data_IF_261893367185
#
_entry.id   IF_261893367185
#
_cell.length_a   1.000
_cell.length_b   1.000
_cell.length_c   1.000
_cell.angle_alpha   90.00
_cell.angle_beta   90.00
_cell.angle_gamma   90.00
#
_symmetry.space_group_name_H-M   'P 1'
#
loop_
_entity.id
_entity.type
_entity.pdbx_description
1 polymer ?
#
# COMPACT_ATOMS: atom_id res chain seq x y z
N UNK A 1 -4.82 -0.70 6.74
CA UNK A 1 -3.78 -0.06 7.28
C UNK A 1 -3.52 0.46 5.24
N UNK A 2 -3.29 2.08 5.34
CA UNK A 2 -2.27 2.50 4.25
C UNK A 2 -1.06 3.04 3.87
N UNK A 3 -0.08 2.85 3.43
CA UNK A 3 1.42 3.10 3.37
C UNK A 3 1.77 4.68 2.14
N UNK A 4 1.98 5.36 2.04
CA UNK A 4 2.12 6.58 1.74
C UNK A 4 3.66 6.55 2.13
N UNK A 5 4.46 6.50 0.48
CA UNK A 5 6.08 7.04 0.29
C UNK A 5 5.83 8.43 0.15
N UNK A 6 6.65 9.47 0.90
CA UNK A 6 6.95 10.56 1.06
C UNK A 6 8.06 11.02 0.22
N UNK A 7 8.99 10.73 0.72
CA UNK A 7 10.84 11.29 0.25
C UNK A 7 11.42 10.22 1.15
N UNK A 8 12.67 9.85 0.39
CA UNK A 8 14.47 8.87 0.89
C UNK A 8 13.78 8.07 1.96
N UNK A 9 13.71 8.39 3.54
CA UNK A 9 13.54 7.55 4.65
C UNK A 9 11.80 8.20 5.26
N UNK A 10 11.22 8.93 4.77
CA UNK A 10 10.02 9.51 5.13
C UNK A 10 8.82 8.73 4.66
N UNK A 11 7.69 8.30 5.52
CA UNK A 11 6.76 7.86 4.85
C UNK A 11 5.41 8.46 6.20
N UNK A 12 4.53 7.73 5.56
CA UNK A 12 3.20 8.31 6.48
C UNK A 12 2.49 7.02 6.36
N UNK A 13 1.42 6.21 7.37
CA UNK A 13 1.29 5.21 7.53
C UNK A 13 0.03 5.57 8.07
N UNK A 14 -1.48 5.42 7.09
CA UNK A 14 -2.94 5.76 7.74
C UNK A 14 -3.57 4.43 8.68
N UNK A 15 -3.95 4.28 9.51
CA UNK A 15 -4.61 3.52 10.19
C UNK A 15 -6.14 3.83 10.08
N UNK A 16 -7.29 3.20 10.97
CA UNK A 16 -8.76 3.53 10.83
C UNK A 16 -8.85 4.74 12.04
N UNK A 17 -7.48 4.85 13.14
CA UNK A 17 -7.73 5.55 14.10
C UNK A 17 -6.91 6.50 14.04
N UNK A 18 -5.33 6.40 13.60
CA UNK A 18 -4.15 7.24 13.92
C UNK A 18 -3.88 7.35 12.66
N UNK A 19 -2.81 8.57 12.87
CA UNK A 19 -2.08 8.41 11.41
C UNK A 19 -0.31 8.54 12.10
N UNK A 20 0.69 7.82 11.50
CA UNK A 20 1.68 7.76 11.97
C UNK A 20 3.03 8.52 10.59
N UNK A 21 4.10 9.16 11.19
CA UNK A 21 4.45 10.14 10.41
C UNK A 21 6.10 9.70 10.41
N UNK A 22 6.65 8.79 9.71
CA UNK A 22 8.11 8.74 10.26
C UNK A 22 9.26 9.60 8.94
N UNK A 23 10.10 10.06 9.59
CA UNK A 23 11.26 10.56 9.22
C UNK A 23 10.72 11.67 8.20
N UNK A 24 10.20 12.73 8.31
CA UNK A 24 9.91 13.50 7.40
C UNK A 24 11.30 15.10 7.08
N UNK A 25 11.43 14.66 6.14
CA UNK A 25 12.31 15.51 4.84
C UNK A 25 11.82 16.01 4.07
N UNK A 26 11.02 16.43 2.75
CA UNK A 26 10.96 16.62 1.86
C UNK A 26 9.61 15.28 1.75
N UNK A 27 8.46 16.28 0.74
CA UNK A 27 7.19 15.89 0.34
C UNK A 27 6.92 16.57 -0.80
N UNK A 28 7.77 16.08 -2.23
CA UNK A 28 6.90 16.41 -3.34
C UNK A 28 6.19 16.30 -3.77
N UNK A 29 5.58 15.65 -3.41
CA UNK A 29 4.02 15.01 -3.73
C UNK A 29 3.11 15.53 -3.05
N UNK A 30 3.18 16.67 -1.80
CA UNK A 30 2.71 17.27 -1.13
C UNK A 30 1.27 16.38 -0.13
N UNK A 31 1.59 15.55 -0.01
CA UNK A 31 0.61 14.58 0.56
C UNK A 31 0.48 15.31 2.07
N UNK A 32 1.35 15.53 3.13
CA UNK A 32 1.08 15.49 4.37
C UNK A 32 0.78 17.37 4.22
N UNK A 33 0.90 18.31 3.47
CA UNK A 33 -0.18 19.24 3.58
C UNK A 33 -1.53 19.05 3.18
N UNK A 34 -1.42 17.91 2.44
CA UNK A 34 -3.31 17.42 2.21
C UNK A 34 -3.77 16.98 3.77
N UNK A 35 -2.94 15.62 3.94
CA UNK A 35 -3.48 14.87 5.20
C UNK A 35 -3.56 15.98 6.50
N UNK A 36 -2.63 16.99 6.91
CA UNK A 36 -2.83 17.48 7.92
C UNK A 36 -4.19 18.21 8.16
N UNK A 37 -4.72 18.76 6.68
CA UNK A 37 -5.83 19.77 6.45
C UNK A 37 -6.90 18.40 6.44
N UNK A 38 -6.81 17.02 6.50
CA UNK A 38 -7.61 15.87 6.07
C UNK A 38 -8.26 14.74 7.40
N UNK A 39 -7.16 14.88 7.99
CA UNK A 39 -6.69 14.14 9.33
C UNK A 39 -7.93 13.48 10.16
N UNK A 40 -9.30 14.93 9.97
CA UNK A 40 -10.27 15.17 10.71
C UNK A 40 -9.68 14.70 12.35
N UNK A 41 -10.60 13.92 12.91
CA UNK A 41 -10.02 13.29 14.56
C UNK A 41 -8.94 12.21 14.39
N UNK A 42 -7.99 12.09 13.96
CA UNK A 42 -7.46 10.77 14.05
C UNK A 42 -6.15 11.43 14.65
N UNK A 43 -5.32 10.74 15.58
CA UNK A 43 -4.31 10.90 16.56
C UNK A 43 -3.31 10.72 15.00
N UNK A 44 -2.18 11.75 14.79
CA UNK A 44 -0.91 11.90 14.72
C UNK A 44 0.19 11.81 15.40
N UNK A 45 0.82 10.73 15.06
CA UNK A 45 2.18 10.38 15.67
C UNK A 45 3.02 10.60 14.61
N UNK A 46 4.14 11.63 15.27
CA UNK A 46 5.15 11.80 14.34
C UNK A 46 6.84 11.28 14.97
N UNK A 47 6.99 10.72 14.20
CA UNK A 47 8.53 10.11 14.55
C UNK A 47 9.83 10.37 13.65
N UNK A 48 11.42 10.82 14.00
CA UNK A 48 12.01 11.17 13.46
C UNK A 48 13.29 10.52 14.48
N UNK A 49 14.09 9.56 13.34
CA UNK A 49 15.39 8.50 13.74
C UNK A 49 16.12 9.19 14.54
N UNK A 50 16.56 10.35 13.54
CA UNK A 50 17.67 11.06 14.23
C UNK A 50 17.73 12.75 13.77
N UNK A 51 18.89 13.14 13.80
CA UNK A 51 19.38 14.70 14.03
C UNK A 51 19.64 14.81 12.29
N UNK A 52 19.77 14.32 11.68
CA UNK A 52 20.29 14.28 10.12
C UNK A 52 19.41 14.86 9.23
N UNK A 53 19.47 16.05 8.41
CA UNK A 53 18.71 16.81 7.69
C UNK A 53 17.99 16.35 6.93
N UNK A 54 17.88 14.90 6.08
CA UNK A 54 17.07 13.79 5.46
C UNK A 54 16.21 13.46 6.60
N UNK A 55 15.83 13.18 7.69
CA UNK A 55 15.54 12.50 8.53
C UNK A 55 14.20 13.24 9.59
N UNK A 56 15.04 14.50 9.91
CA UNK A 56 14.70 15.31 10.41
C UNK A 56 14.36 16.90 9.66
N UNK A 57 12.69 17.54 9.41
CA UNK A 57 12.72 18.73 9.33
C UNK A 57 11.48 19.50 10.61
N UNK A 58 12.28 20.83 11.21
CA UNK A 58 11.32 21.40 11.90
C UNK A 58 10.08 22.10 11.63
N UNK A 59 9.58 21.53 10.01
CA UNK A 59 8.51 21.90 9.51
C UNK A 59 7.24 21.30 10.25
N UNK A 60 7.58 20.02 10.72
CA UNK A 60 6.59 19.15 11.58
C UNK A 60 6.01 19.66 12.54
N UNK A 61 6.68 20.83 13.66
CA UNK A 61 6.13 21.24 14.53
C UNK A 61 4.27 22.15 13.82
N UNK A 62 4.47 23.17 12.86
CA UNK A 62 3.96 23.77 12.24
C UNK A 62 2.69 23.22 12.32
N UNK A 63 2.51 21.46 12.06
CA UNK A 63 1.39 20.68 12.13
C UNK A 63 -0.08 20.80 12.91
N UNK A 64 0.68 20.87 14.22
CA UNK A 64 -0.14 20.99 15.62
C UNK A 64 -1.24 21.86 15.28
N UNK A 65 -0.33 23.65 14.77
CA UNK A 65 -0.89 24.49 14.91
C UNK A 65 -1.38 24.80 13.36
N UNK A 66 -1.38 24.15 12.55
CA UNK A 66 -2.41 24.19 11.37
C UNK A 66 -3.38 23.07 11.14
N UNK A 67 -3.42 21.89 11.93
CA UNK A 67 -4.87 21.71 12.81
C UNK A 67 -4.78 21.53 13.94
N UNK A 68 -5.81 22.28 14.76
CA UNK A 68 -5.99 22.20 16.19
C UNK A 68 -7.32 21.16 16.50
N UNK A 69 -7.27 20.65 15.76
CA UNK A 69 -8.92 19.31 15.83
C UNK A 69 -7.89 18.33 16.24
N UNK A 70 -7.44 17.84 15.32
CA UNK A 70 -6.40 16.62 15.66
C UNK A 70 -5.48 16.68 16.62
N UNK A 71 -5.25 15.56 17.02
CA UNK A 71 -4.40 15.20 18.38
C UNK A 71 -2.76 14.63 17.79
N UNK A 72 -1.68 15.69 17.85
CA UNK A 72 -0.43 15.17 17.81
C UNK A 72 0.81 14.87 18.84
N UNK A 73 1.54 13.79 18.85
CA UNK A 73 2.33 13.46 19.73
C UNK A 73 3.37 13.20 18.79
N UNK A 74 4.74 14.22 18.98
CA UNK A 74 5.93 13.97 18.71
C UNK A 74 7.05 13.18 19.48
N UNK A 75 7.55 11.91 19.35
CA UNK A 75 8.32 10.70 19.53
C UNK A 75 9.71 10.93 18.49
N UNK A 76 10.46 11.28 19.80
CA UNK A 76 11.67 11.75 18.55
C UNK A 76 12.98 11.01 19.02
N UNK A 77 13.77 11.07 18.60
CA UNK A 77 15.02 10.33 18.93
C UNK A 77 15.74 11.80 19.58
N UNK A 78 16.39 11.05 21.04
CA UNK A 78 17.19 12.14 22.11
C UNK A 78 18.20 12.66 21.20
N UNK A 79 19.07 12.29 20.65
CA UNK A 79 20.17 13.04 19.44
C UNK A 79 19.93 14.45 18.84
N UNK A 80 18.43 14.72 18.25
CA UNK A 80 17.95 15.70 17.89
C UNK A 80 17.71 17.25 18.79
N UNK A 81 17.80 16.40 20.03
CA UNK A 81 17.99 17.22 21.39
C UNK A 81 19.23 17.57 21.30
N UNK A 82 20.36 16.97 21.67
CA UNK A 82 21.62 16.57 22.38
C UNK A 82 22.07 17.57 20.92
N UNK A 83 22.18 17.43 19.37
CA UNK A 83 22.57 18.16 18.52
C UNK A 83 22.20 19.70 18.74
N UNK A 84 21.30 20.40 19.45
CA UNK A 84 20.43 21.36 19.77
C UNK A 84 19.52 21.86 18.19
N UNK A 85 18.68 20.65 17.53
CA UNK A 85 17.84 21.16 16.57
C UNK A 85 16.44 20.75 16.76
N UNK A 86 16.17 20.61 18.30
CA UNK A 86 15.13 21.32 18.59
C UNK A 86 14.94 21.51 19.93
N UNK A 87 13.96 22.12 20.41
CA UNK A 87 14.03 22.94 21.94
C UNK A 87 12.98 21.92 22.30
N UNK A 88 13.61 21.53 24.23
CA UNK A 88 13.32 19.93 24.87
C UNK A 88 11.65 20.55 24.58
N UNK A 89 10.94 21.15 25.01
CA UNK A 89 9.50 21.36 24.64
C UNK A 89 8.59 20.73 23.58
N UNK A 90 9.59 20.39 22.34
CA UNK A 90 9.54 20.66 21.08
C UNK A 90 8.22 19.02 21.13
N UNK A 91 9.25 18.13 21.85
CA UNK A 91 8.58 16.59 21.57
C UNK A 91 7.83 16.34 22.46
N UNK A 92 7.21 15.28 22.45
CA UNK A 92 6.41 14.91 23.89
C UNK A 92 7.10 13.69 24.27
N UNK A 93 7.59 12.92 23.99
CA UNK A 93 8.77 12.35 24.50
C UNK A 93 10.35 12.15 23.70
N UNK A 94 11.33 12.30 24.45
CA UNK A 94 12.44 12.08 23.87
C UNK A 94 13.53 10.87 24.02
N UNK A 95 13.55 9.82 23.15
CA UNK A 95 13.88 8.47 22.96
C UNK A 95 14.63 8.01 22.66
N UNK A 96 15.78 7.07 23.34
CA UNK A 96 16.91 7.04 23.34
C UNK A 96 16.52 4.92 23.29
N UNK A 97 17.73 4.26 22.93
CA UNK A 97 18.15 3.12 22.95
C UNK A 97 17.08 2.22 23.81
N UNK A 98 16.48 1.69 23.86
CA UNK A 98 15.34 0.90 25.40
C UNK A 98 14.48 1.29 25.68
N UNK A 99 14.32 2.40 25.10
CA UNK A 99 12.86 3.55 25.49
C UNK A 99 11.33 3.01 25.48
N UNK A 100 10.80 2.79 25.82
CA UNK A 100 9.28 2.11 25.46
C UNK A 100 8.11 3.28 26.00
N UNK A 101 7.31 3.41 24.78
CA UNK A 101 6.28 4.50 25.07
C UNK A 101 5.32 4.12 24.55
N UNK A 102 3.71 4.23 24.84
CA UNK A 102 2.47 3.75 24.62
C UNK A 102 1.38 4.51 25.30
N UNK A 103 0.14 4.32 24.27
CA UNK A 103 -1.11 5.06 24.66
C UNK A 103 -2.08 3.87 24.03
N UNK A 104 -3.41 4.45 24.39
CA UNK A 104 -4.68 3.53 23.63
C UNK A 104 -4.50 2.94 22.33
N UNK A 105 -3.60 3.87 21.65
CA UNK A 105 -3.57 3.49 19.74
C UNK A 105 -2.47 2.34 19.48
N UNK A 106 -1.62 2.65 20.25
CA UNK A 106 -0.03 2.41 19.79
C UNK A 106 1.04 2.28 20.70
N UNK A 107 1.82 1.19 20.70
CA UNK A 107 3.22 1.07 21.54
C UNK A 107 4.12 1.17 20.59
N UNK A 108 5.50 1.43 21.50
CA UNK A 108 6.35 1.83 20.60
C UNK A 108 7.94 1.63 21.42
N UNK A 109 8.82 0.96 20.83
CA UNK A 109 9.98 0.51 21.13
C UNK A 109 11.25 1.46 20.35
N UNK A 110 11.97 2.02 21.11
CA UNK A 110 12.95 2.82 20.08
C UNK A 110 14.12 1.68 20.68
N UNK A 111 14.47 0.93 19.20
CA UNK A 111 15.94 0.01 18.99
C UNK A 111 17.11 1.17 18.49
N UNK A 112 18.19 0.27 19.00
CA UNK A 112 19.64 0.77 18.41
C UNK A 112 19.51 0.99 16.69
N UNK A 113 20.48 1.53 16.38
CA UNK A 113 21.30 2.13 15.11
C UNK A 113 22.66 2.00 15.36
N UNK A 114 23.35 1.47 14.47
CA UNK A 114 24.78 1.22 13.66
C UNK A 114 25.06 2.49 13.69
N UNK A 115 24.56 4.07 13.12
CA UNK A 115 24.68 5.54 12.91
C UNK A 115 24.54 6.32 13.80
N UNK A 116 23.21 6.90 13.92
CA UNK A 116 22.56 8.42 15.05
C UNK A 116 21.27 7.62 14.99
N UNK A 117 21.43 8.57 16.29
CA UNK A 117 20.06 7.87 16.54
C UNK A 117 19.17 6.62 17.02
N UNK A 118 18.06 6.17 16.95
CA UNK A 118 16.82 5.10 17.13
C UNK A 118 16.70 4.69 15.89
N UNK A 119 16.04 3.21 15.61
CA UNK A 119 15.00 2.58 15.22
C UNK A 119 13.54 2.55 16.10
N UNK A 120 13.05 2.24 15.21
CA UNK A 120 11.18 2.60 15.97
C UNK A 120 10.91 1.00 15.25
N UNK A 121 10.43 0.31 16.63
CA UNK A 121 9.02 -0.93 16.45
C UNK A 121 8.27 -0.12 16.89
N UNK A 122 7.07 0.09 16.45
CA UNK A 122 5.29 0.33 16.33
C UNK A 122 4.90 -1.00 16.34
N UNK A 123 3.41 -0.87 17.35
CA UNK A 123 3.11 -2.30 17.22
C UNK A 123 0.98 -0.85 17.14
N UNK A 124 0.53 -1.46 16.29
CA UNK A 124 -0.54 -0.20 16.08
C UNK A 124 -1.47 -1.27 15.12
N UNK A 125 -2.80 -1.45 15.82
CA UNK A 125 -4.07 -2.20 15.46
C UNK A 125 -3.56 -3.70 15.04
N UNK A 126 -2.75 -4.03 15.87
CA UNK A 126 -2.12 -5.42 15.76
C UNK A 126 -1.45 -6.19 14.93
N UNK A 127 -0.27 -4.54 13.93
CA UNK A 127 0.31 -4.75 13.12
C UNK A 127 1.57 -4.34 13.83
N UNK A 128 2.94 -4.55 13.35
CA UNK A 128 4.30 -4.36 14.14
C UNK A 128 4.93 -3.95 12.90
N UNK A 129 5.23 -2.74 12.63
CA UNK A 129 6.20 -2.07 12.17
C UNK A 129 7.60 -1.59 12.60
N UNK A 130 8.51 -1.59 12.13
CA UNK A 130 9.92 -1.46 11.63
C UNK A 130 10.10 -0.40 10.75
N UNK A 131 10.88 0.76 11.14
CA UNK A 131 11.20 1.90 10.73
C UNK A 131 13.04 1.54 11.36
N UNK A 132 13.65 1.50 10.38
CA UNK A 132 15.52 1.34 10.76
C UNK A 132 15.97 2.73 10.80
N UNK A 133 14.95 3.70 10.10
CA UNK A 133 16.17 5.19 10.26
C UNK A 133 17.54 4.97 9.60
N UNK A 134 18.86 5.19 10.02
CA UNK A 134 20.13 5.06 9.39
C UNK A 134 20.67 3.68 10.13
N UNK A 135 20.24 2.62 10.67
CA UNK A 135 20.36 1.37 10.92
C UNK A 135 20.49 0.39 9.32
N UNK A 136 21.96 0.58 8.82
CA UNK A 136 22.06 -0.51 7.66
C UNK A 136 23.92 -0.97 7.73
N UNK A 137 23.93 -1.88 6.93
CA UNK A 137 25.21 -2.16 7.06
C UNK A 137 25.87 -1.56 6.12
N UNK A 138 26.43 0.00 6.66
CA UNK A 138 27.13 0.58 5.38
C UNK A 138 28.27 -0.06 4.85
N UNK A 139 29.15 -0.87 5.57
CA UNK A 139 30.11 -0.92 4.49
C UNK A 139 30.56 -2.11 4.01
N UNK A 140 29.00 -2.77 3.43
CA UNK A 140 28.84 -3.59 2.75
C UNK A 140 29.57 -4.38 1.54
N UNK A 141 29.65 -3.21 1.04
CA UNK A 141 30.77 -3.34 -0.02
C UNK A 141 32.05 -3.79 0.23
N UNK A 142 32.68 -3.19 1.22
CA UNK A 142 33.91 -3.41 1.48
C UNK A 142 34.05 -5.46 2.44
N UNK A 143 32.63 -5.28 3.01
CA UNK A 143 32.33 -6.52 3.50
C UNK A 143 32.47 -7.44 2.27
N UNK A 144 31.57 -7.81 1.39
CA UNK A 144 31.35 -8.38 -0.36
C UNK A 144 32.48 -8.62 -0.98
N UNK A 145 33.60 -7.49 -0.43
CA UNK A 145 35.00 -7.68 -1.62
C UNK A 145 35.90 -8.50 -0.45
N UNK A 146 35.41 -8.70 0.57
CA UNK A 146 36.58 -9.90 1.56
C UNK A 146 37.65 -8.40 1.59
N UNK A 147 37.82 -6.87 1.77
CA UNK A 147 38.48 -6.16 2.04
C UNK A 147 39.35 -6.32 3.50
N UNK A 148 40.34 -6.96 3.38
CA UNK A 148 40.66 -7.24 4.43
C UNK A 148 41.57 -5.80 5.37
N UNK A 149 41.33 -6.12 7.10
CA UNK A 149 41.52 -4.76 8.22
C UNK A 149 40.96 -3.87 7.69
N UNK A 150 41.03 -2.38 8.11
CA UNK A 150 40.86 -1.35 8.62
C UNK A 150 40.84 -0.24 6.83
N UNK A 151 39.82 0.33 6.83
CA UNK A 151 39.86 1.53 5.77
C UNK A 151 39.38 2.65 5.87
N UNK A 152 40.05 3.61 5.32
CA UNK A 152 40.05 5.30 5.96
C UNK A 152 38.39 5.72 5.04
N UNK A 153 37.41 5.98 5.83
CA UNK A 153 36.70 6.47 5.38
C UNK A 153 36.56 8.17 5.52
N UNK A 154 36.19 8.73 4.09
CA UNK A 154 36.25 9.78 4.01
C UNK A 154 35.48 10.59 4.17
N UNK A 155 34.33 10.04 4.14
CA UNK A 155 32.77 10.97 5.22
C UNK A 155 33.14 11.16 6.58
N UNK A 156 33.68 10.12 7.12
CA UNK A 156 33.47 10.53 8.62
C UNK A 156 35.31 10.93 9.11
N UNK A 157 36.33 10.89 7.96
CA UNK A 157 37.39 11.42 8.15
C UNK A 157 38.29 10.24 9.72
N UNK A 158 38.32 9.22 9.45
CA UNK A 158 38.87 8.30 10.33
C UNK A 158 38.87 6.68 9.96
N UNK A 159 39.67 5.98 10.42
CA UNK A 159 39.72 4.54 10.04
C UNK A 159 38.58 3.88 10.68
N UNK A 160 38.05 2.74 9.54
CA UNK A 160 36.87 2.36 9.98
C UNK A 160 37.34 0.42 9.60
N UNK A 161 36.70 -0.25 10.60
CA UNK A 161 36.58 -1.72 10.24
C UNK A 161 35.81 -2.22 9.88
N UNK A 162 35.48 -2.63 8.36
CA UNK A 162 34.18 -2.67 7.80
C UNK A 162 33.56 -4.62 8.67
N UNK A 163 34.59 -5.39 9.43
CA UNK A 163 34.20 -6.24 9.49
C UNK A 163 33.76 -5.97 11.03
N UNK A 164 33.70 -5.34 11.79
CA UNK A 164 33.03 -4.32 13.33
C UNK A 164 32.11 -3.77 13.55
N UNK A 165 32.05 -2.95 12.01
CA UNK A 165 30.57 -2.02 11.72
C UNK A 165 29.66 -3.31 11.05
N UNK A 166 29.79 -4.52 10.42
CA UNK A 166 29.26 -5.27 10.35
C UNK A 166 28.55 -6.06 11.54
N UNK A 167 29.54 -6.63 12.58
CA UNK A 167 29.31 -7.29 14.03
C UNK A 167 28.19 -6.21 14.36
N UNK A 168 28.61 -4.82 14.64
CA UNK A 168 27.92 -3.67 15.41
C UNK A 168 25.98 -3.77 14.81
N UNK A 169 25.83 -3.78 13.64
CA UNK A 169 25.32 -3.62 12.60
C UNK A 169 24.38 -5.65 12.91
N UNK A 170 24.96 -6.11 12.64
CA UNK A 170 24.34 -7.27 12.93
C UNK A 170 23.63 -7.93 14.33
N UNK A 171 24.36 -6.71 15.39
CA UNK A 171 23.87 -6.91 17.18
C UNK A 171 22.91 -6.42 17.68
N UNK A 172 22.88 -5.12 16.38
CA UNK A 172 21.58 -4.19 16.78
C UNK A 172 20.39 -5.16 15.75
N UNK A 173 20.56 -5.80 15.28
CA UNK A 173 19.33 -6.82 14.08
C UNK A 173 19.11 -7.79 15.00
N UNK A 174 19.67 -8.38 16.11
CA UNK A 174 19.28 -9.32 16.81
C UNK A 174 18.52 -8.41 18.27
N UNK A 175 19.35 -7.70 18.85
CA UNK A 175 18.62 -7.15 19.78
C UNK A 175 16.87 -6.60 19.66
N UNK A 176 16.86 -6.17 18.10
CA UNK A 176 15.62 -6.25 17.25
C UNK A 176 14.66 -7.31 17.55
N UNK A 177 15.42 -8.54 17.41
CA UNK A 177 14.68 -9.55 17.40
C UNK A 177 14.37 -10.42 18.57
N UNK A 178 15.29 -9.79 19.69
CA UNK A 178 14.58 -10.31 21.16
C UNK A 178 13.20 -9.57 21.02
N UNK A 179 13.08 -8.25 20.64
CA UNK A 179 11.88 -7.21 20.81
C UNK A 179 10.58 -7.78 19.88
N UNK A 180 10.71 -7.96 18.66
CA UNK A 180 9.68 -8.18 17.26
C UNK A 180 10.38 -8.62 17.00
N UNK A 181 10.82 -10.30 16.36
CA UNK A 181 10.93 -11.27 16.37
C UNK A 181 9.80 -11.50 14.79
N UNK A 182 8.90 -10.65 14.51
CA UNK A 182 8.15 -11.07 13.49
C UNK A 182 7.54 -9.11 12.92
N UNK A 183 8.11 -9.25 11.89
CA UNK A 183 7.74 -7.76 11.59
C UNK A 183 6.87 -7.74 10.47
N UNK A 184 5.64 -6.94 10.64
CA UNK A 184 4.68 -6.83 9.40
C UNK A 184 5.32 -6.29 8.54
N UNK A 185 5.19 -5.22 8.58
CA UNK A 185 6.21 -3.82 7.56
C UNK A 185 7.54 -3.27 8.35
N UNK A 186 8.67 -3.64 7.15
CA UNK A 186 9.72 -3.25 7.20
C UNK A 186 10.20 -2.78 6.23
N UNK A 187 10.19 -0.77 6.69
CA UNK A 187 11.03 0.32 6.26
C UNK A 187 12.53 0.02 6.45
N UNK A 188 13.42 -0.40 5.65
CA UNK A 188 14.84 -0.42 5.61
C UNK A 188 15.15 -0.34 4.33
N UNK A 189 17.01 0.88 4.41
CA UNK A 189 17.44 1.06 4.07
C UNK A 189 17.91 0.20 2.70
N UNK A 190 17.99 0.28 1.43
CA UNK A 190 18.37 0.08 0.04
C UNK A 190 18.95 0.32 -0.85
N UNK A 191 20.71 0.97 -0.23
CA UNK A 191 20.98 2.26 -0.94
C UNK A 191 22.15 2.11 -1.59
N UNK A 192 21.56 2.28 -2.95
CA UNK A 192 22.91 1.95 -3.78
C UNK A 192 24.57 2.92 -4.05
N UNK A 193 24.59 3.73 -2.98
CA UNK A 193 25.50 4.66 -2.70
C UNK A 193 26.69 3.17 -1.99
N UNK A 194 25.87 2.72 -1.43
CA UNK A 194 26.99 1.43 -0.26
C UNK A 194 27.97 1.04 -1.72
N UNK A 195 27.27 0.86 -3.03
CA UNK A 195 28.26 0.27 -4.05
C UNK A 195 27.88 -0.96 -3.66
N UNK A 196 28.85 -1.86 -4.28
CA UNK A 196 28.54 -3.81 -4.10
C UNK A 196 28.03 -4.03 -2.94
N UNK A 197 27.11 -5.12 -2.97
CA UNK A 197 27.06 -5.61 -1.63
C UNK A 197 25.64 -4.84 -0.95
N UNK A 198 24.86 -3.38 -1.71
CA UNK A 198 24.54 -2.76 -1.07
C UNK A 198 23.13 -3.18 -0.19
N UNK A 199 22.81 -4.16 -0.90
CA UNK A 199 21.39 -5.33 -0.48
C UNK A 199 21.97 -6.15 0.30
N UNK A 200 23.23 -6.25 0.97
CA UNK A 200 23.44 -7.15 2.19
C UNK A 200 22.57 -6.69 3.22
N UNK A 201 22.94 -5.55 4.07
CA UNK A 201 22.09 -5.23 5.09
C UNK A 201 20.49 -5.71 4.88
N UNK A 202 19.37 -5.21 3.97
CA UNK A 202 18.41 -5.95 3.97
C UNK A 202 18.29 -7.61 3.71
N UNK A 203 19.53 -7.62 3.30
CA UNK A 203 19.25 -9.36 3.21
C UNK A 203 19.45 -10.16 4.56
N UNK A 204 20.69 -9.26 5.35
CA UNK A 204 20.89 -9.83 6.97
C UNK A 204 19.50 -9.79 7.65
N UNK A 205 18.73 -8.87 7.32
CA UNK A 205 17.35 -8.16 8.46
C UNK A 205 16.61 -9.57 8.17
N UNK A 206 16.26 -9.68 6.87
CA UNK A 206 15.56 -10.68 6.12
C UNK A 206 15.44 -12.14 6.72
N UNK A 207 16.86 -12.26 6.64
CA UNK A 207 17.56 -13.90 7.00
C UNK A 207 17.48 -13.86 9.18
N UNK A 208 17.53 -12.71 9.32
CA UNK A 208 16.95 -12.99 11.20
C UNK A 208 16.11 -12.64 11.56
N UNK A 209 14.94 -11.87 10.83
CA UNK A 209 13.79 -11.35 11.38
C UNK A 209 12.66 -12.29 10.39
N UNK A 210 11.65 -12.40 11.01
CA UNK A 210 9.90 -12.62 10.05
C UNK A 210 10.00 -11.53 9.50
N UNK A 211 10.28 -11.22 8.28
CA UNK A 211 9.88 -10.05 7.52
C UNK A 211 8.41 -10.55 6.92
N UNK A 212 7.27 -9.59 7.04
CA UNK A 212 6.01 -10.48 5.74
C UNK A 212 6.43 -9.61 4.58
N UNK A 213 6.36 -7.82 4.80
CA UNK A 213 6.55 -7.02 3.78
C UNK A 213 7.55 -6.18 4.07
N UNK A 214 9.03 -6.11 2.81
CA UNK A 214 9.88 -4.94 2.78
C UNK A 214 9.61 -3.99 2.07
N UNK A 215 9.93 -2.69 2.39
CA UNK A 215 9.80 -1.70 1.93
C UNK A 215 11.22 -0.84 2.02
N UNK A 216 11.78 -0.36 0.45
CA UNK A 216 12.87 0.20 0.79
C UNK A 216 12.66 1.50 1.04
N UNK A 217 13.99 1.93 1.60
CA UNK A 217 14.25 3.23 1.73
C UNK A 217 15.52 3.83 1.54
N UNK A 218 15.80 5.47 1.09
CA UNK A 218 16.99 5.90 1.65
C UNK A 218 17.67 5.37 0.60
N UNK A 219 16.94 5.21 -1.00
CA UNK A 219 17.20 4.85 -2.23
C UNK A 219 17.25 6.43 -3.28
N UNK A 220 16.91 7.25 -2.76
CA UNK A 220 16.33 8.42 -3.99
C UNK A 220 18.17 9.05 -4.49
N UNK A 221 18.94 8.83 -3.83
CA UNK A 221 20.15 9.37 -4.82
C UNK A 221 20.71 8.52 -5.32
N UNK A 222 20.56 7.16 -5.65
CA UNK A 222 20.90 5.92 -6.27
C UNK A 222 19.23 5.70 -7.23
N UNK A 223 18.85 6.59 -7.46
CA UNK A 223 17.60 6.02 -8.15
C UNK A 223 16.49 5.13 -7.80
N UNK A 224 15.31 5.37 -7.80
CA UNK A 224 14.36 4.49 -7.32
C UNK A 224 14.67 2.86 -7.68
N UNK A 225 15.21 2.69 -8.83
CA UNK A 225 15.25 1.36 -9.54
C UNK A 225 16.58 -0.05 -9.34
N UNK A 226 17.49 1.09 -8.35
CA UNK A 226 18.23 0.31 -7.35
C UNK A 226 18.03 -0.23 -6.50
N UNK A 227 16.71 0.33 -6.06
CA UNK A 227 15.91 -0.79 -4.54
C UNK A 227 15.14 -1.92 -5.22
N UNK A 228 15.09 -1.86 -6.49
CA UNK A 228 14.24 -3.32 -6.47
C UNK A 228 15.21 -4.34 -6.83
N UNK A 229 16.04 -4.61 -6.82
CA UNK A 229 17.19 -5.69 -6.80
C UNK A 229 17.66 -6.31 -6.20
N UNK A 230 16.39 -6.15 -4.50
CA UNK A 230 15.91 -6.78 -3.48
C UNK A 230 14.91 -7.67 -4.11
N UNK A 231 13.77 -7.30 -5.23
CA UNK A 231 12.35 -7.96 -5.20
C UNK A 231 12.98 -9.80 -5.52
N UNK A 232 13.97 -10.03 -6.15
CA UNK A 232 13.82 -11.52 -6.59
C UNK A 232 14.12 -12.13 -5.26
N UNK A 233 15.31 -11.54 -4.68
CA UNK A 233 15.89 -12.38 -2.84
C UNK A 233 14.31 -12.40 -2.15
N UNK A 234 13.28 -11.02 -2.03
CA UNK A 234 12.60 -10.82 -0.91
C UNK A 234 11.23 -12.74 -1.69
N UNK A 235 11.35 -12.72 -3.20
CA UNK A 235 10.31 -13.34 -3.80
C UNK A 235 10.72 -14.71 -3.28
N UNK A 236 12.04 -15.25 -3.03
CA UNK A 236 12.58 -16.16 -2.98
C UNK A 236 12.15 -17.10 -1.46
N UNK A 237 12.08 -15.99 -0.72
CA UNK A 237 12.11 -15.67 1.22
C UNK A 237 10.19 -16.09 1.26
N UNK A 238 9.19 -15.84 0.06
CA UNK A 238 8.41 -15.65 0.51
C UNK A 238 7.81 -14.30 1.34
N UNK A 239 8.53 -13.14 1.38
CA UNK A 239 8.61 -11.78 1.38
C UNK A 239 7.92 -10.89 0.45
N UNK A 240 6.80 -10.13 0.72
CA UNK A 240 6.56 -9.35 -0.51
C UNK A 240 7.02 -7.90 -0.27
N UNK A 241 7.54 -7.50 -1.40
CA UNK A 241 8.17 -6.01 -2.07
C UNK A 241 8.15 -4.87 -2.30
N UNK A 242 7.52 -4.20 -1.65
CA UNK A 242 7.02 -2.77 -2.23
C UNK A 242 7.94 -2.35 -3.36
N UNK A 243 7.69 -2.14 -4.05
CA UNK A 243 8.50 -1.14 -5.71
C UNK A 243 8.15 -0.05 -5.94
N UNK A 244 8.63 1.06 -5.01
CA UNK A 244 8.08 2.25 -5.14
C UNK A 244 8.81 2.76 -6.54
N UNK A 245 8.09 3.73 -6.61
CA UNK A 245 8.61 4.74 -7.94
C UNK A 245 8.89 6.15 -8.26
N UNK A 246 7.72 6.45 -7.46
CA UNK A 246 7.75 8.11 -6.79
C UNK A 246 7.49 8.44 -5.70
N UNK A 247 7.43 9.69 -5.15
CA UNK A 247 6.98 10.00 -4.09
C UNK A 247 5.49 9.80 -3.99
N UNK A 248 4.44 9.74 -3.50
CA UNK A 248 3.40 9.86 -3.28
C UNK A 248 2.82 8.42 -4.02
N UNK A 249 3.93 7.66 -4.02
CA UNK A 249 3.02 5.85 -4.58
C UNK A 249 3.03 5.61 -2.97
N UNK A 250 1.52 4.49 -3.01
CA UNK A 250 0.46 4.44 -1.91
C UNK A 250 0.35 2.93 -1.96
N UNK A 251 0.24 2.03 -1.22
CA UNK A 251 0.15 0.18 -0.93
C UNK A 251 -0.64 0.01 0.15
N UNK A 252 -1.87 -0.03 0.50
CA UNK A 252 -2.63 -0.44 0.85
C UNK A 252 -2.29 -2.23 1.49
N UNK A 253 -2.10 -2.65 2.72
CA UNK A 253 -1.60 -3.58 3.60
C UNK A 253 -3.22 -4.04 3.89
N UNK A 254 -4.23 -5.16 3.44
CA UNK A 254 -5.18 -5.47 3.91
C UNK A 254 -4.84 -7.23 4.55
N UNK A 255 -5.07 -7.90 6.04
CA UNK A 255 -4.45 -9.16 6.38
C UNK A 255 -3.00 -9.11 5.72
N UNK A 256 -2.68 -10.05 5.36
CA UNK A 256 -1.70 -10.30 4.85
C UNK A 256 -1.46 -10.29 2.52
N UNK A 257 -2.38 -9.10 2.79
CA UNK A 257 -2.23 -8.85 0.95
C UNK A 257 -1.68 -7.45 0.61
N UNK A 258 -0.74 -6.97 0.00
CA UNK A 258 -1.02 -5.66 -0.30
C UNK A 258 -1.42 -5.11 -1.64
N UNK A 259 -1.77 -4.27 -1.86
CA UNK A 259 -3.29 -3.63 -2.77
C UNK A 259 -1.98 -2.17 -3.47
N UNK A 260 -1.87 -2.57 -4.77
CA UNK A 260 -1.51 -1.00 -5.21
C UNK A 260 -2.11 -0.64 -6.23
N UNK A 261 -1.97 0.31 -6.89
CA UNK A 261 -2.06 0.46 -8.21
C UNK A 261 -1.45 -0.32 -9.66
N UNK A 262 -2.20 -0.41 -10.18
CA UNK A 262 -1.14 -1.26 -11.54
C UNK A 262 -0.41 -0.15 -12.14
N UNK A 263 0.48 -0.93 -12.92
CA UNK A 263 1.40 0.01 -14.00
C UNK A 263 1.71 -1.13 -15.37
N UNK A 264 1.75 -0.21 -15.92
CA UNK A 264 1.79 -1.43 -17.69
C UNK A 264 3.02 -1.77 -17.93
N UNK A 265 3.88 -2.12 -16.56
CA UNK A 265 4.86 -3.48 -16.66
C UNK A 265 3.88 -4.72 -15.98
N UNK A 266 2.81 -4.29 -15.34
CA UNK A 266 1.86 -5.58 -14.93
C UNK A 266 0.83 -6.11 -16.10
N UNK A 267 0.67 -5.52 -17.39
CA UNK A 267 -0.41 -5.46 -17.92
C UNK A 267 -0.03 -7.19 -18.64
N UNK A 268 0.95 -7.74 -19.00
CA UNK A 268 0.85 -9.04 -19.34
C UNK A 268 0.44 -10.13 -18.21
N UNK A 269 0.67 -10.00 -17.07
CA UNK A 269 0.21 -10.74 -15.94
C UNK A 269 -1.39 -10.71 -15.54
N UNK A 270 -1.60 -8.84 -16.05
CA UNK A 270 -3.16 -9.14 -15.90
C UNK A 270 -3.92 -9.50 -16.41
N UNK A 271 -3.55 -9.65 -18.61
CA UNK A 271 -4.39 -10.35 -19.27
C UNK A 271 -4.32 -12.16 -18.77
N UNK A 272 -3.31 -12.39 -18.83
CA UNK A 272 -3.14 -13.72 -18.10
C UNK A 272 -4.24 -14.58 -16.92
N UNK A 273 -4.03 -13.48 -16.04
CA UNK A 273 -5.02 -13.57 -14.90
C UNK A 273 -6.83 -13.38 -15.45
N UNK A 274 -7.01 -12.25 -16.24
CA UNK A 274 -8.33 -12.27 -17.29
C UNK A 274 -8.31 -13.38 -17.67
N UNK A 275 -7.55 -14.14 -18.92
CA UNK A 275 -7.60 -15.40 -19.45
C UNK A 275 -7.84 -16.45 -18.47
N UNK A 276 -7.18 -16.48 -17.45
CA UNK A 276 -7.81 -17.66 -16.55
C UNK A 276 -9.30 -17.48 -15.67
N UNK A 277 -9.46 -16.31 -15.86
CA UNK A 277 -10.80 -15.95 -14.75
C UNK A 277 -11.70 -16.41 -16.01
N UNK A 278 -11.70 -16.25 -17.21
CA UNK A 278 -12.57 -16.91 -18.80
C UNK A 278 -12.80 -17.86 -18.43
N UNK A 279 -11.99 -19.08 -18.68
CA UNK A 279 -11.57 -20.40 -18.37
C UNK A 279 -12.54 -20.54 -17.22
N UNK A 280 -11.89 -19.96 -16.24
CA UNK A 280 -13.23 -20.48 -15.02
C UNK A 280 -14.54 -20.32 -15.25
N UNK A 281 -14.67 -18.93 -15.48
CA UNK A 281 -16.19 -18.86 -15.80
C UNK A 281 -16.96 -19.84 -16.70
N UNK A 282 -16.87 -20.23 -18.04
CA UNK A 282 -16.80 -21.01 -18.97
C UNK A 282 -17.17 -22.39 -18.63
N UNK A 283 -16.22 -22.93 -17.54
CA UNK A 283 -16.33 -24.24 -17.41
C UNK A 283 -17.34 -24.48 -15.74
N UNK A 284 -17.82 -23.17 -15.22
CA UNK A 284 -18.79 -23.01 -14.19
C UNK A 284 -19.96 -22.72 -14.20
N UNK A 285 -20.58 -22.48 -16.03
CA UNK A 285 -21.60 -22.02 -16.22
C UNK A 285 -21.91 -20.80 -16.82
N UNK A 286 -21.11 -19.49 -16.47
CA UNK A 286 -21.09 -18.33 -16.97
C UNK A 286 -20.36 -18.53 -18.38
N UNK A 287 -20.32 -19.21 -19.77
CA UNK A 287 -19.58 -18.59 -20.95
C UNK A 287 -19.88 -17.54 -21.64
N UNK A 288 -20.93 -16.69 -21.01
CA UNK A 288 -21.60 -15.57 -21.74
C UNK A 288 -21.03 -14.32 -21.77
N UNK A 289 -20.74 -14.27 -20.13
CA UNK A 289 -20.53 -13.02 -19.39
C UNK A 289 -19.03 -11.88 -19.94
N UNK A 290 -18.05 -12.74 -20.55
CA UNK A 290 -16.97 -12.16 -20.62
C UNK A 290 -16.21 -13.20 -22.32
N UNK A 291 -16.86 -12.60 -23.42
CA UNK A 291 -17.20 -12.98 -24.76
C UNK A 291 -15.82 -12.30 -25.54
N UNK A 292 -15.26 -13.01 -26.54
CA UNK A 292 -14.88 -12.25 -27.30
C UNK A 292 -13.41 -11.17 -26.90
N UNK A 293 -12.71 -12.04 -25.78
CA UNK A 293 -11.43 -11.76 -25.61
C UNK A 293 -11.55 -10.71 -24.16
N UNK A 294 -13.00 -10.05 -24.20
CA UNK A 294 -13.43 -9.21 -22.90
C UNK A 294 -12.75 -9.48 -21.16
N UNK A 295 -12.00 -8.75 -21.01
CA UNK A 295 -12.00 -7.43 -20.81
C UNK A 295 -10.35 -7.74 -22.27
N UNK A 296 -10.05 -6.38 -23.14
CA UNK A 296 -9.30 -6.49 -24.11
C UNK A 296 -8.32 -5.70 -23.51
N UNK A 297 -7.27 -6.34 -24.55
CA UNK A 297 -5.63 -5.21 -23.99
C UNK A 297 -5.74 -3.94 -23.98
N UNK A 298 -6.34 -3.08 -24.89
CA UNK A 298 -6.57 -1.80 -24.85
C UNK A 298 -7.58 -1.46 -23.93
N UNK A 299 -8.62 -1.92 -23.21
CA UNK A 299 -9.32 -1.77 -22.50
C UNK A 299 -8.58 -1.54 -20.65
N UNK A 300 -7.87 -3.14 -20.46
CA UNK A 300 -7.12 -2.81 -19.55
C UNK A 300 -6.08 -1.70 -19.55
N UNK A 301 -5.46 -1.35 -20.78
CA UNK A 301 -4.43 -0.15 -20.55
C UNK A 301 -4.87 1.16 -20.05
N UNK A 302 -6.17 1.25 -20.47
CA UNK A 302 -6.84 2.22 -20.18
C UNK A 302 -7.64 2.61 -19.05
N UNK A 303 -7.35 1.47 -17.96
CA UNK A 303 -7.91 1.10 -16.53
C UNK A 303 -6.34 1.46 -16.06
N UNK A 304 -5.89 1.00 -16.29
CA UNK A 304 -3.96 1.10 -15.97
C UNK A 304 -3.67 2.83 -15.93
N UNK A 305 -4.27 3.54 -16.93
CA UNK A 305 -3.60 4.90 -17.20
C UNK A 305 -4.54 5.88 -16.70
N UNK A 306 -6.02 5.63 -16.37
CA UNK A 306 -6.64 6.05 -15.55
C UNK A 306 -6.11 6.03 -14.06
N UNK A 307 -5.71 5.00 -13.88
CA UNK A 307 -5.28 5.03 -12.15
C UNK A 307 -6.29 4.04 -11.46
N UNK A 308 -7.47 3.24 -12.39
CA UNK A 308 -8.93 2.80 -11.82
C UNK A 308 -8.21 1.21 -11.21
N UNK A 309 -7.28 0.86 -12.14
CA UNK A 309 -6.99 -0.64 -12.16
C UNK A 309 -5.76 -0.97 -10.81
N UNK A 310 -6.33 -1.52 -9.86
CA UNK A 310 -5.83 -2.54 -8.79
C UNK A 310 -5.37 -3.79 -9.05
N UNK A 311 -3.70 -4.06 -8.76
CA UNK A 311 -3.46 -5.21 -8.20
C UNK A 311 -2.94 -5.37 -6.68
N UNK A 312 -3.59 -7.12 -6.56
CA UNK A 312 -3.21 -7.41 -5.44
C UNK A 312 -2.40 -8.61 -5.46
N UNK A 313 -1.11 -8.60 -4.51
CA UNK A 313 0.45 -9.02 -4.31
C UNK A 313 -0.13 -9.49 -3.06
N UNK A 314 0.63 -11.11 -3.47
CA UNK A 314 0.77 -11.76 -1.93
C UNK A 314 2.63 -12.63 -2.13
N UNK A 315 2.87 -12.48 -1.77
CA UNK A 315 4.41 -12.97 -1.84
C UNK A 315 4.82 -12.56 -2.94
N UNK A 316 5.35 -11.47 -3.28
CA UNK A 316 5.66 -10.76 -4.64
C UNK A 316 4.79 -11.14 -5.96
N UNK A 317 3.77 -11.95 -5.63
CA UNK A 317 2.78 -12.44 -6.97
C UNK A 317 1.87 -11.55 -7.09
N UNK A 318 1.38 -11.14 -8.86
CA UNK A 318 0.72 -10.43 -8.52
C UNK A 318 -0.81 -11.84 -8.45
N UNK A 319 -1.68 -12.35 -7.73
CA UNK A 319 -2.73 -12.96 -7.62
C UNK A 319 -4.18 -12.59 -8.34
N UNK A 320 -4.47 -11.51 -8.03
CA UNK A 320 -6.07 -11.17 -8.57
C UNK A 320 -5.81 -9.44 -8.87
N UNK A 321 -6.70 -9.38 -9.68
CA UNK A 321 -6.96 -7.41 -9.99
C UNK A 321 -8.50 -7.20 -9.65
N UNK A 322 -8.93 -6.01 -9.59
CA UNK A 322 -9.96 -5.57 -9.80
C UNK A 322 -9.87 -3.85 -10.38
N UNK A 323 -11.27 -3.45 -10.79
CA UNK A 323 -11.31 -1.82 -10.91
C UNK A 323 -11.83 -1.49 -10.19
N UNK A 324 -11.55 0.16 -9.71
CA UNK A 324 -12.68 0.96 -8.47
C UNK A 324 -12.79 2.17 -9.57
N UNK A 325 -13.93 2.42 -10.16
CA UNK A 325 -14.15 3.82 -10.59
C UNK A 325 -14.99 4.82 -9.61
N UNK A 326 -14.28 5.40 -9.52
CA UNK A 326 -15.05 7.01 -9.07
C UNK A 326 -16.44 7.53 -9.74
N UNK A 327 -17.48 8.06 -9.06
CA UNK A 327 -18.10 8.84 -10.11
C UNK A 327 -19.35 8.07 -10.58
N UNK A 328 -20.32 8.73 -11.60
CA UNK A 328 -21.35 7.94 -12.01
C UNK A 328 -20.87 7.14 -13.22
N UNK A 329 -20.78 5.97 -13.13
CA UNK A 329 -20.89 4.95 -14.24
C UNK A 329 -22.53 5.33 -15.24
N UNK A 330 -21.75 5.36 -16.47
CA UNK A 330 -22.99 5.46 -17.43
C UNK A 330 -24.44 3.99 -17.39
N UNK A 331 -23.84 3.14 -17.26
CA UNK A 331 -24.43 1.98 -17.45
C UNK A 331 -25.36 1.94 -16.35
N UNK A 332 -25.32 2.37 -15.17
CA UNK A 332 -25.95 2.23 -13.58
C UNK A 332 -27.43 3.35 -13.78
N UNK A 333 -26.94 4.62 -14.83
CA UNK A 333 -27.97 5.65 -15.27
C UNK A 333 -29.36 4.57 -14.98
N UNK A 334 -29.66 3.81 -15.89
CA UNK A 334 -31.05 3.04 -16.08
C UNK A 334 -30.84 1.90 -15.32
N UNK A 335 -32.18 1.61 -14.39
CA UNK A 335 -32.19 0.29 -13.58
C UNK A 335 -33.49 -0.21 -14.53
N UNK A 336 -33.92 -1.26 -14.39
CA UNK A 336 -35.01 -1.92 -14.60
C UNK A 336 -35.37 -3.01 -13.30
N UNK A 337 -36.55 -3.51 -13.56
CA UNK A 337 -37.05 -4.27 -12.52
C UNK A 337 -36.67 -4.32 -10.87
N UNK A 338 -36.65 -2.87 -10.42
CA UNK A 338 -35.97 -2.24 -9.42
C UNK A 338 -35.66 -0.82 -9.37
N UNK A 339 -35.29 -0.65 -8.45
CA UNK A 339 -34.93 0.73 -7.84
C UNK A 339 -33.29 0.84 -7.54
N UNK A 340 -32.36 2.28 -7.76
CA UNK A 340 -31.42 2.32 -6.53
C UNK A 340 -32.08 2.88 -5.38
N UNK A 341 -31.13 2.30 -4.08
CA UNK A 341 -32.04 2.75 -3.31
C UNK A 341 -31.63 4.28 -2.75
N UNK A 342 -30.77 4.98 -3.21
CA UNK A 342 -30.36 6.22 -2.56
C UNK A 342 -29.70 6.60 -3.86
N UNK A 343 -29.51 8.18 -3.88
CA UNK A 343 -28.26 8.96 -5.06
C UNK A 343 -27.25 9.26 -4.10
N UNK A 344 -26.72 8.43 -3.12
CA UNK A 344 -25.40 9.20 -2.52
C UNK A 344 -24.39 8.62 -3.85
N UNK A 345 -23.05 9.74 -3.43
CA UNK A 345 -21.92 9.44 -4.50
C UNK A 345 -21.73 8.01 -4.01
N UNK A 346 -21.28 7.19 -5.09
CA UNK A 346 -20.79 5.92 -5.40
C UNK A 346 -19.50 5.75 -5.91
N UNK A 347 -18.68 4.56 -5.66
CA UNK A 347 -17.47 3.83 -6.22
C UNK A 347 -18.20 2.75 -6.91
N UNK A 348 -17.92 2.08 -8.46
CA UNK A 348 -18.41 0.78 -8.64
C UNK A 348 -17.10 -0.08 -8.67
N UNK A 349 -17.04 -1.40 -8.50
CA UNK A 349 -15.70 -2.54 -8.64
C UNK A 349 -16.29 -2.89 -9.78
N UNK A 350 -15.44 -3.22 -10.79
CA UNK A 350 -15.68 -4.10 -11.95
C UNK A 350 -14.32 -4.63 -12.43
N UNK A 351 -14.49 -5.48 -13.35
CA UNK A 351 -13.73 -6.58 -13.71
C UNK A 351 -12.64 -7.47 -12.54
N UNK A 352 -13.53 -7.78 -11.18
CA UNK A 352 -12.89 -8.35 -10.49
C UNK A 352 -12.10 -9.73 -10.91
N UNK A 353 -10.96 -9.71 -10.55
CA UNK A 353 -10.02 -11.76 -11.59
C UNK A 353 -9.03 -12.21 -10.70
N UNK A 354 -9.23 -13.61 -10.43
CA UNK A 354 -8.04 -14.13 -9.56
C UNK A 354 -7.29 -14.96 -10.44
N UNK A 355 -6.08 -15.58 -10.51
CA UNK A 355 -5.62 -16.54 -11.46
C UNK A 355 -5.54 -18.17 -10.26
N UNK A 356 -7.10 -17.64 -9.49
CA UNK A 356 -7.09 -19.22 -8.82
C UNK A 356 -6.71 -19.76 -8.06
N UNK A 357 -5.30 -19.23 -7.43
CA UNK A 357 -4.51 -19.87 -6.44
C UNK A 357 -5.30 -19.14 -5.09
N UNK A 358 -6.05 -17.95 -5.26
CA UNK A 358 -6.22 -17.12 -3.87
C UNK A 358 -7.98 -17.36 -3.71
N UNK A 359 -8.54 -17.62 -2.50
CA UNK A 359 -9.73 -17.30 -2.03
C UNK A 359 -9.91 -15.88 -1.71
N UNK A 360 -11.19 -14.92 -2.02
CA UNK A 360 -11.66 -14.18 -0.91
C UNK A 360 -11.15 -12.67 -1.42
N UNK A 361 -11.18 -12.73 -3.09
CA UNK A 361 -10.72 -11.57 -3.94
C UNK A 361 -11.88 -10.49 -4.20
N UNK A 362 -12.87 -10.81 -3.58
CA UNK A 362 -14.01 -10.28 -3.66
C UNK A 362 -14.62 -9.27 -2.35
N UNK A 363 -14.29 -10.13 -1.34
CA UNK A 363 -14.20 -9.60 -0.10
C UNK A 363 -13.24 -8.53 0.16
N UNK A 364 -12.04 -8.83 -0.69
CA UNK A 364 -10.97 -8.08 -0.51
C UNK A 364 -10.94 -6.63 -0.97
N UNK A 365 -11.58 -7.07 -2.08
CA UNK A 365 -11.77 -5.56 -3.16
C UNK A 365 -12.73 -4.86 -2.55
N UNK A 366 -13.37 -5.21 -1.98
CA UNK A 366 -14.99 -4.93 -1.15
C UNK A 366 -14.46 -3.77 0.01
N UNK A 367 -13.74 -4.56 0.81
CA UNK A 367 -13.31 -3.87 1.66
C UNK A 367 -11.94 -2.90 1.55
N UNK A 368 -11.69 -3.04 0.17
CA UNK A 368 -10.19 -1.78 0.36
C UNK A 368 -11.17 -0.93 -0.45
N UNK A 369 -12.35 -0.77 -0.88
CA UNK A 369 -13.16 -0.12 -1.77
C UNK A 369 -13.62 0.82 -0.72
N UNK A 370 -14.59 0.41 0.14
CA UNK A 370 -14.88 0.75 1.72
C UNK A 370 -14.12 1.50 2.59
N UNK A 371 -12.59 1.29 2.29
CA UNK A 371 -11.97 2.36 3.07
C UNK A 371 -11.62 3.96 2.55
N UNK A 372 -12.54 4.12 1.35
CA UNK A 372 -12.53 5.05 0.25
C UNK A 372 -13.41 5.64 0.32
N UNK A 373 -15.14 4.65 0.04
CA UNK A 373 -16.19 5.55 -0.46
C UNK A 373 -16.74 4.93 0.63
N UNK A 374 -18.13 5.03 1.08
CA UNK A 374 -19.47 4.73 2.01
C UNK A 374 -20.36 3.82 1.17
N UNK A 375 -20.35 4.03 -0.39
CA UNK A 375 -21.30 3.41 -1.14
C UNK A 375 -20.65 2.86 -2.27
N UNK A 376 -21.01 1.75 -2.59
CA UNK A 376 -20.32 0.41 -3.38
C UNK A 376 -21.88 0.33 -4.63
N UNK A 377 -21.46 0.31 -5.74
CA UNK A 377 -22.37 -0.09 -6.59
C UNK A 377 -21.58 -1.52 -7.54
N UNK A 378 -22.51 -2.50 -7.75
CA UNK A 378 -21.61 -3.80 -8.39
C UNK A 378 -22.74 -4.58 -9.03
N UNK A 379 -22.49 -4.79 -10.21
CA UNK A 379 -22.90 -5.72 -10.93
C UNK A 379 -22.12 -7.19 -11.45
N UNK A 380 -23.41 -8.33 -11.47
CA UNK A 380 -22.65 -9.47 -12.41
C UNK A 380 -23.40 -10.07 -13.35
N UNK A 381 -23.47 -11.13 -14.01
CA UNK A 381 -24.06 -11.82 -15.06
C UNK A 381 -24.91 -12.91 -14.34
N UNK A 382 -26.49 -12.97 -14.85
CA UNK A 382 -27.23 -13.77 -13.74
C UNK A 382 -26.57 -15.50 -13.97
N UNK A 383 -26.00 -15.88 -14.63
CA UNK A 383 -25.53 -16.95 -14.78
C UNK A 383 -24.06 -16.91 -13.72
N UNK A 384 -23.86 -15.93 -12.98
CA UNK A 384 -22.25 -15.91 -12.49
C UNK A 384 -22.98 -16.09 -10.68
N UNK A 385 -23.36 -17.49 -10.71
CA UNK A 385 -23.93 -17.84 -9.74
C UNK A 385 -22.64 -17.38 -7.92
N UNK A 386 -21.67 -17.98 -8.59
CA UNK A 386 -20.22 -17.66 -7.67
C UNK A 386 -20.37 -16.50 -7.36
N UNK A 387 -20.15 -15.05 -7.98
CA UNK A 387 -20.38 -14.08 -7.84
C UNK A 387 -21.27 -13.28 -7.17
N UNK A 388 -22.72 -13.57 -7.27
CA UNK A 388 -24.07 -13.27 -6.91
C UNK A 388 -23.99 -13.71 -5.00
N UNK A 389 -23.51 -14.78 -4.94
CA UNK A 389 -22.98 -15.19 -3.54
C UNK A 389 -22.14 -14.82 -3.17
N UNK A 390 -20.89 -14.48 -3.77
CA UNK A 390 -19.92 -13.31 -3.13
C UNK A 390 -20.05 -12.34 -2.79
N UNK A 391 -21.01 -11.48 -3.54
CA UNK A 391 -21.67 -9.98 -3.56
C UNK A 391 -22.50 -10.37 -2.13
N UNK A 392 -23.64 -11.15 -2.23
CA UNK A 392 -24.58 -11.18 -1.45
C UNK A 392 -24.31 -11.48 0.55
N UNK A 393 -22.78 -12.06 0.48
CA UNK A 393 -22.41 -12.44 1.39
C UNK A 393 -21.61 -11.57 1.84
N UNK A 394 -21.23 -10.36 1.26
CA UNK A 394 -20.59 -9.27 1.60
C UNK A 394 -21.31 -8.63 2.23
N UNK A 395 -23.14 -8.46 1.94
CA UNK A 395 -23.97 -7.20 2.77
C UNK A 395 -24.32 -6.80 1.78
N UNK A 396 -24.22 -6.41 -0.18
CA UNK A 396 -24.78 -6.09 -0.47
C UNK A 396 -26.29 -6.67 -1.20
N UNK A 397 -27.47 -5.34 -1.17
CA UNK A 397 -28.47 -5.88 -1.34
C UNK A 397 -28.98 -5.15 -3.07
N UNK A 398 -29.86 -6.43 -3.40
CA UNK A 398 -30.06 -6.43 -4.96
C UNK A 398 -30.96 -5.11 -5.08
N UNK A 399 -31.06 -4.52 -6.24
CA UNK A 399 -31.82 -3.35 -6.86
C UNK A 399 -32.30 -3.72 -8.16
N UNK A 400 -31.90 -4.08 -8.56
CA UNK A 400 -32.63 -4.69 -10.16
C UNK A 400 -31.55 -4.63 -11.29
N UNK A 401 -32.09 -4.70 -12.72
CA UNK A 401 -31.23 -5.43 -13.91
C UNK A 401 -30.77 -3.72 -14.79
N UNK A 402 -29.70 -4.14 -15.07
CA UNK A 402 -28.82 -2.99 -15.85
C UNK A 402 -28.24 -3.68 -16.88
N UNK A 403 -27.82 -2.89 -17.94
CA UNK A 403 -27.49 -3.04 -19.48
C UNK A 403 -26.75 -2.32 -19.46
N UNK A 404 -25.01 -3.67 -19.46
CA UNK A 404 -24.00 -2.76 -20.03
C UNK A 404 -24.09 -3.20 -21.73
N UNK A 405 -23.81 -1.80 -21.83
CA UNK A 405 -23.32 -1.74 -23.28
C UNK A 405 -22.30 -2.77 -24.04
N UNK A 406 -23.48 -3.47 -24.84
CA UNK A 406 -22.58 -5.07 -25.53
C UNK A 406 -21.97 -4.30 -26.71
N UNK A 407 -20.61 -5.09 -26.55
CA UNK A 407 -19.59 -4.66 -27.80
C UNK A 407 -20.23 -4.29 -28.90
N UNK A 408 -20.69 -3.31 -29.42
CA UNK A 408 -21.41 -3.10 -31.08
C UNK A 408 -21.02 -3.79 -31.67
N UNK A 409 -21.11 -4.95 -32.70
CA UNK A 409 -20.28 -5.34 -33.54
C UNK A 409 -20.49 -3.45 -34.56
N UNK A 410 -19.45 -3.21 -35.16
CA UNK A 410 -19.76 -2.14 -36.14
C UNK A 410 -21.12 -3.03 -37.40
N UNK A 411 -21.86 -3.16 -37.11
CA UNK A 411 -22.92 -3.68 -38.62
C UNK A 411 -22.73 -2.49 -39.46
N UNK A 412 -22.46 -3.13 -40.61
CA UNK A 412 -22.53 -2.09 -41.77
C UNK A 412 -23.68 -2.04 -42.11
N UNK A 413 -23.94 -0.83 -42.94
CA UNK A 413 -25.22 -0.07 -43.20
C UNK A 413 -26.57 -0.66 -43.17
N UNK A 414 -27.68 -1.14 -42.67
CA UNK A 414 -29.21 -1.53 -42.87
C UNK A 414 -30.20 -0.59 -42.25
N UNK A 415 -30.49 0.05 -42.63
CA UNK A 415 -32.21 0.73 -42.28
C UNK A 415 -32.79 -0.49 -41.66
N UNK A 416 -33.37 -0.55 -40.67
CA UNK A 416 -34.59 -1.44 -40.39
C UNK A 416 -35.44 -1.22 -38.62
N UNK A 417 -36.36 -0.85 -38.70
CA UNK A 417 -37.15 -0.91 -37.72
C UNK A 417 -36.90 -1.10 -36.30
N UNK A 418 -37.53 -0.17 -35.39
CA UNK A 418 -36.95 -0.19 -34.22
C UNK A 418 -38.05 -0.93 -32.95
N UNK A 419 -37.79 -2.27 -33.28
CA UNK A 419 -37.89 -3.49 -31.80
C UNK A 419 -37.08 -4.02 -31.63
N UNK A 420 -36.08 -3.38 -31.18
CA UNK A 420 -34.66 -3.59 -30.47
C UNK A 420 -35.28 -4.90 -29.68
N UNK A 421 -34.69 -6.19 -30.25
CA UNK A 421 -35.11 -7.31 -29.47
C UNK A 421 -33.39 -7.08 -28.30
N UNK A 422 -33.81 -7.17 -27.03
CA UNK A 422 -33.02 -6.81 -26.03
C UNK A 422 -32.35 -8.21 -26.14
N UNK A 423 -30.54 -7.73 -25.90
CA UNK A 423 -29.67 -8.74 -25.94
C UNK A 423 -29.51 -8.99 -24.29
N UNK A 424 -29.91 -10.58 -24.06
CA UNK A 424 -29.63 -11.17 -22.94
C UNK A 424 -28.14 -11.10 -22.33
N UNK A 425 -27.12 -10.85 -23.37
CA UNK A 425 -25.82 -11.09 -23.01
C UNK A 425 -25.84 -9.89 -22.18
N UNK A 426 -26.03 -9.04 -22.41
CA UNK A 426 -26.03 -7.30 -21.70
C UNK A 426 -26.38 -7.21 -20.39
N UNK A 427 -27.73 -8.02 -20.08
CA UNK A 427 -28.38 -7.99 -18.94
C UNK A 427 -27.59 -8.31 -17.52
N UNK A 428 -27.34 -7.28 -16.97
CA UNK A 428 -26.34 -7.07 -15.37
C UNK A 428 -27.16 -7.17 -13.99
N UNK A 429 -26.91 -8.38 -13.04
CA UNK A 429 -28.00 -8.01 -11.80
C UNK A 429 -27.12 -6.89 -10.80
N UNK A 430 -27.86 -5.64 -10.39
CA UNK A 430 -27.11 -4.73 -10.13
C UNK A 430 -27.30 -4.83 -8.00
N UNK A 431 -26.05 -4.46 -7.54
CA UNK A 431 -26.54 -4.83 -6.30
C UNK A 431 -25.68 -3.15 -5.89
N UNK A 432 -25.81 -2.38 -4.61
CA UNK A 432 -25.83 -1.76 -3.95
C UNK A 432 -24.80 -2.32 -2.23
N UNK A 433 -23.96 -1.90 -1.57
CA UNK A 433 -23.69 -1.91 -0.05
C UNK A 433 -23.70 -0.45 0.12
N UNK A 434 -23.91 0.03 0.96
CA UNK A 434 -23.92 1.46 1.93
C UNK A 434 -23.67 1.10 3.31
N UNK A 435 -22.35 1.98 3.58
CA UNK A 435 -22.12 2.21 5.50
C UNK A 435 -23.16 2.87 6.17
N UNK A 436 -24.18 3.81 5.15
CA UNK A 436 -25.18 4.47 5.87
C UNK A 436 -26.32 3.46 6.00
N UNK A 437 -26.90 4.15 7.73
CA UNK A 437 -28.38 2.92 7.57
C UNK A 437 -28.93 3.59 6.54
N UNK A 438 -30.14 2.99 6.23
CA UNK A 438 -31.16 3.23 4.98
C UNK A 438 -32.42 5.05 5.61
N UNK A 439 -31.43 5.92 4.83
CA UNK A 439 -32.43 6.83 5.09
C UNK A 439 -33.83 6.63 5.37
N UNK A 440 -34.80 6.98 6.25
CA UNK A 440 -36.27 6.67 6.28
C UNK A 440 -37.22 7.26 5.19
N UNK A 441 -36.88 6.56 4.53
CA UNK A 441 -38.25 6.58 3.05
C UNK A 441 -39.25 7.74 3.97
N UNK A 442 -39.35 8.92 3.68
CA UNK A 442 -40.96 10.19 4.09
C UNK A 442 -41.54 9.42 3.34
N UNK A 443 -42.28 8.87 4.28
CA UNK A 443 -43.92 8.72 3.54
C UNK A 443 -44.93 9.97 3.38
#
# INVERSE_FOLDING_TARGET
MELTYLYHSGFVVETDRCVLVFDYWMDPANVMERLVGSCGDKHVYVFASHFHRDHFNKHIFGWREANPRAAFTYLLSRDILDHHCAAKEAADAWMEKGDQWHDHNISVTATGSNDSGVSWVVEVEGKRLFHAGDLCNWYARFVSDNTPGAIYSHEFGMWVNPAEEERRFLQELNDIGEVCPTVDIAMFPVDGRIGNGYTLGARQLISRLRVKLLVPMHFVMSGFESAWRMEPYCAERGVTFWKIRRAGDRLTVIDDWAIRQATLADLPHLLGIFAMARKYMAEHGNPTQWTDGYPSEPLVSDDIASGDCYVCVRANKIVATFVLREGVDPTYEVIEEGAWPNDDPYATIHRIASNGEVKGVVSLAIKFALQHHDTLRLDTHRDNIVMQRAIEKEGFEYCGVIHCAGHKRQASGGSGDATQQRDPTTERLAYLLSKKAPSPIGR
#
